data_IF_474355641124
#
_entry.id   IF_474355641124
#
_cell.length_a   1.000
_cell.length_b   1.000
_cell.length_c   1.000
_cell.angle_alpha   90.00
_cell.angle_beta   90.00
_cell.angle_gamma   90.00
#
_symmetry.space_group_name_H-M   'P 1'
#
loop_
_entity.id
_entity.type
_entity.pdbx_description
1 polymer ?
#
# COMPACT_ATOMS: atom_id res chain seq x y z
N UNK A 1 4.37 4.50 -23.94
CA UNK A 1 3.63 4.51 -22.78
C UNK A 1 3.76 3.13 -22.65
N UNK A 2 5.04 3.00 -21.58
CA UNK A 2 5.34 1.77 -20.94
C UNK A 2 4.84 0.99 -20.49
N UNK A 3 3.56 0.07 -21.18
CA UNK A 3 2.59 -1.08 -20.56
C UNK A 3 3.38 -2.27 -19.94
N UNK A 4 2.94 -2.63 -18.77
CA UNK A 4 3.19 -4.07 -18.10
C UNK A 4 2.76 -4.98 -19.20
N UNK A 5 4.31 -5.84 -19.16
CA UNK A 5 4.21 -7.18 -20.09
C UNK A 5 3.10 -8.78 -19.72
N UNK A 6 2.19 -8.08 -18.84
CA UNK A 6 0.84 -9.04 -18.66
C UNK A 6 -0.54 -8.26 -19.12
N UNK A 7 -0.32 -7.01 -19.53
CA UNK A 7 -2.03 -6.56 -20.03
C UNK A 7 -2.21 -7.44 -21.64
N UNK A 8 -3.35 -7.31 -22.28
CA UNK A 8 -3.82 -7.57 -23.32
C UNK A 8 -3.18 -6.33 -23.95
N UNK A 9 -3.59 -6.64 -25.46
CA UNK A 9 -3.35 -5.45 -26.31
C UNK A 9 -4.52 -4.69 -26.05
N UNK A 10 -5.99 -5.42 -25.94
CA UNK A 10 -7.11 -4.82 -25.84
C UNK A 10 -7.12 -4.00 -24.24
N UNK A 11 -6.46 -4.66 -23.48
CA UNK A 11 -6.72 -3.92 -22.43
C UNK A 11 -5.69 -2.46 -22.64
N UNK A 12 -4.60 -2.18 -23.09
CA UNK A 12 -3.57 -1.78 -23.49
C UNK A 12 -3.93 -0.26 -24.58
N UNK A 13 -5.04 -0.77 -25.35
CA UNK A 13 -5.82 0.21 -26.60
C UNK A 13 -6.87 0.92 -25.23
N UNK A 14 -7.15 0.49 -24.22
CA UNK A 14 -8.46 0.72 -23.76
C UNK A 14 -7.94 2.17 -22.72
N UNK A 15 -6.81 1.80 -21.93
CA UNK A 15 -6.23 2.30 -21.15
C UNK A 15 -5.54 4.01 -21.77
N UNK A 16 -5.01 3.53 -22.85
CA UNK A 16 -4.46 4.42 -23.76
C UNK A 16 -5.75 5.69 -24.01
N UNK A 17 -6.72 4.94 -24.65
CA UNK A 17 -7.63 5.48 -24.62
C UNK A 17 -8.48 6.74 -23.47
N UNK A 18 -8.26 5.89 -22.45
CA UNK A 18 -8.81 6.67 -21.28
C UNK A 18 -7.71 7.90 -20.95
N UNK A 19 -6.56 7.47 -20.99
CA UNK A 19 -5.50 8.75 -21.03
C UNK A 19 -6.16 9.97 -21.64
N UNK A 20 -6.36 9.27 -23.42
CA UNK A 20 -6.79 10.95 -23.71
C UNK A 20 -7.95 11.65 -23.86
N UNK A 21 -8.71 10.95 -23.17
CA UNK A 21 -10.48 11.43 -22.82
C UNK A 21 -10.04 12.36 -21.61
N UNK A 22 -9.44 12.09 -20.61
CA UNK A 22 -8.65 12.51 -19.26
C UNK A 22 -8.15 13.64 -19.59
N UNK A 23 -6.46 13.47 -20.44
CA UNK A 23 -6.32 14.59 -20.58
C UNK A 23 -7.09 15.97 -21.44
N UNK A 24 -7.87 15.31 -22.35
CA UNK A 24 -8.57 16.32 -22.66
C UNK A 24 -9.80 16.99 -21.99
N UNK A 25 -10.59 16.04 -21.34
CA UNK A 25 -11.15 17.06 -19.96
C UNK A 25 -10.74 18.10 -19.07
N UNK A 26 -9.33 17.40 -18.93
CA UNK A 26 -8.47 18.39 -17.96
C UNK A 26 -7.38 19.55 -18.22
N UNK A 27 -7.52 19.78 -19.37
CA UNK A 27 -6.87 20.30 -20.51
C UNK A 27 -6.38 21.69 -19.95
N UNK A 28 -7.29 22.21 -19.35
CA UNK A 28 -7.31 23.62 -18.67
C UNK A 28 -7.13 23.47 -17.74
N UNK A 29 -7.02 22.46 -16.56
CA UNK A 29 -6.42 22.67 -15.44
C UNK A 29 -5.12 22.35 -14.88
N UNK A 30 -5.00 22.84 -13.78
CA UNK A 30 -3.73 22.87 -13.53
C UNK A 30 -3.16 22.03 -12.59
N UNK A 31 -3.69 21.19 -12.51
CA UNK A 31 -3.43 20.05 -11.38
C UNK A 31 -2.18 19.46 -11.94
N UNK A 32 -1.43 18.42 -11.64
CA UNK A 32 -0.98 17.56 -11.97
C UNK A 32 -1.12 15.95 -12.02
N UNK A 33 -2.49 15.64 -10.99
CA UNK A 33 -2.87 14.37 -10.95
C UNK A 33 -4.20 14.19 -11.30
N UNK A 34 -4.83 13.67 -12.28
CA UNK A 34 -6.36 13.86 -12.78
C UNK A 34 -6.89 12.67 -11.55
N UNK A 35 -6.86 12.91 -10.51
CA UNK A 35 -7.60 11.84 -9.39
C UNK A 35 -8.70 12.31 -8.92
N UNK A 36 -9.60 13.01 -9.97
CA UNK A 36 -10.89 12.73 -9.87
C UNK A 36 -11.54 11.52 -11.31
N UNK A 37 -10.67 11.52 -12.16
CA UNK A 37 -11.28 10.16 -12.98
C UNK A 37 -9.74 8.83 -13.17
N UNK A 38 -10.17 7.78 -11.99
CA UNK A 38 -9.39 7.03 -11.74
C UNK A 38 -9.90 5.96 -12.52
N UNK A 39 -8.75 4.70 -12.93
CA UNK A 39 -8.90 3.83 -13.71
C UNK A 39 -8.79 2.49 -12.73
N UNK A 40 -9.68 1.54 -12.42
CA UNK A 40 -9.37 0.18 -12.25
C UNK A 40 -8.78 -0.58 -13.34
N UNK A 41 -7.98 -2.11 -13.32
CA UNK A 41 -7.51 -2.32 -13.91
C UNK A 41 -7.23 -4.26 -13.46
N UNK A 42 -8.18 -4.81 -13.92
CA UNK A 42 -7.70 -6.24 -13.11
C UNK A 42 -6.90 -7.17 -14.32
N UNK A 43 -6.48 -7.57 -14.03
CA UNK A 43 -5.55 -8.80 -14.85
C UNK A 43 -5.92 -10.06 -14.13
N UNK A 44 -6.99 -10.64 -15.55
CA UNK A 44 -7.47 -12.18 -14.65
C UNK A 44 -6.67 -13.38 -14.59
N UNK A 45 -6.85 -14.29 -14.17
CA UNK A 45 -5.75 -15.54 -13.60
C UNK A 45 -7.17 -16.43 -13.93
N UNK A 46 -6.75 -17.06 -15.15
CA UNK A 46 -8.11 -18.21 -15.73
C UNK A 46 -8.09 -19.28 -15.13
N UNK A 47 -6.82 -20.16 -14.19
CA UNK A 47 -7.24 -20.81 -13.59
C UNK A 47 -7.63 -20.78 -11.98
N UNK A 48 -8.17 -19.61 -11.89
CA UNK A 48 -8.54 -19.03 -10.67
C UNK A 48 -10.03 -18.97 -11.15
N UNK A 49 -10.46 -18.20 -12.18
CA UNK A 49 -11.70 -18.08 -12.48
C UNK A 49 -12.42 -19.45 -12.71
N UNK A 50 -11.53 -20.25 -13.19
CA UNK A 50 -12.22 -22.14 -13.69
C UNK A 50 -12.35 -22.69 -12.35
N UNK A 51 -11.38 -22.48 -11.49
CA UNK A 51 -11.17 -23.44 -10.02
C UNK A 51 -12.85 -22.69 -9.18
N UNK A 52 -13.13 -21.59 -9.70
CA UNK A 52 -14.39 -20.99 -8.69
C UNK A 52 -15.88 -20.95 -9.51
N UNK A 53 -15.74 -21.79 -10.44
CA UNK A 53 -16.67 -21.34 -11.45
C UNK A 53 -17.65 -20.32 -11.70
N UNK A 54 -16.46 -19.20 -11.77
CA UNK A 54 -16.87 -18.13 -12.26
C UNK A 54 -16.63 -17.45 -13.01
N UNK A 55 -16.88 -16.26 -13.94
CA UNK A 55 -16.69 -15.52 -15.32
C UNK A 55 -16.21 -14.07 -15.00
N UNK A 56 -15.06 -13.61 -15.95
CA UNK A 56 -14.95 -12.56 -15.90
C UNK A 56 -16.28 -10.88 -15.71
N UNK A 57 -17.41 -11.59 -16.18
CA UNK A 57 -18.81 -10.93 -16.32
C UNK A 57 -18.82 -10.85 -14.78
N UNK A 58 -18.91 -11.98 -13.74
CA UNK A 58 -19.23 -12.16 -12.62
C UNK A 58 -18.62 -10.98 -11.51
N UNK A 59 -17.26 -10.90 -11.91
CA UNK A 59 -15.99 -10.27 -11.61
C UNK A 59 -16.41 -8.66 -12.04
N UNK A 60 -16.99 -8.19 -13.03
CA UNK A 60 -17.23 -6.93 -13.71
C UNK A 60 -18.58 -6.62 -13.08
N UNK A 61 -19.76 -7.36 -12.82
CA UNK A 61 -20.76 -7.30 -11.62
C UNK A 61 -20.57 -7.03 -10.29
N UNK A 62 -19.85 -7.49 -9.54
CA UNK A 62 -19.47 -6.76 -8.87
C UNK A 62 -19.06 -5.02 -8.70
N UNK A 63 -18.19 -4.85 -9.33
CA UNK A 63 -17.91 -3.58 -9.57
C UNK A 63 -19.03 -2.63 -9.87
N UNK A 64 -19.45 -3.53 -10.96
CA UNK A 64 -20.83 -2.31 -11.50
C UNK A 64 -21.91 -2.54 -10.48
N UNK A 65 -22.30 -3.08 -9.63
CA UNK A 65 -22.98 -3.56 -8.02
C UNK A 65 -22.64 -2.53 -7.35
N UNK A 66 -21.39 -1.55 -7.73
CA UNK A 66 -20.83 -0.69 -6.36
C UNK A 66 -21.39 0.45 -5.92
N UNK A 67 -21.75 0.87 -4.64
CA UNK A 67 -23.15 2.10 -4.69
C UNK A 67 -21.76 3.57 -5.42
N UNK A 68 -23.01 3.67 -6.22
CA UNK A 68 -22.02 5.29 -7.13
C UNK A 68 -21.54 5.08 -7.82
N UNK A 69 -20.91 3.39 -8.47
CA UNK A 69 -20.60 3.44 -9.88
C UNK A 69 -21.36 3.88 -11.07
N UNK A 70 -21.13 4.62 -11.51
CA UNK A 70 -21.74 5.44 -13.06
C UNK A 70 -20.91 4.58 -14.08
N UNK A 71 -21.31 3.49 -15.00
CA UNK A 71 -20.59 3.18 -15.81
C UNK A 71 -20.32 4.61 -16.87
N UNK A 72 -18.93 4.79 -17.31
CA UNK A 72 -18.81 6.07 -17.97
C UNK A 72 -19.09 5.73 -19.61
N UNK A 73 -19.35 5.79 -20.27
CA UNK A 73 -19.58 5.48 -21.89
C UNK A 73 -18.25 5.98 -22.42
N UNK A 74 -17.71 4.58 -23.58
CA UNK A 74 -16.77 4.98 -24.05
C UNK A 74 -17.45 5.99 -25.46
N UNK A 75 -16.69 6.99 -25.65
CA UNK A 75 -16.95 7.73 -26.63
C UNK A 75 -16.81 7.66 -28.42
N UNK A 76 -16.01 6.32 -28.51
CA UNK A 76 -15.94 5.13 -29.77
C UNK A 76 -16.90 4.34 -29.81
N UNK A 77 -17.80 4.53 -30.76
CA UNK A 77 -19.12 3.58 -31.08
C UNK A 77 -18.30 2.11 -31.33
N UNK A 78 -17.11 1.95 -31.16
CA UNK A 78 -16.10 0.28 -31.78
C UNK A 78 -15.67 0.10 -30.83
N UNK A 79 -15.59 0.80 -30.02
CA UNK A 79 -14.53 -0.40 -28.63
C UNK A 79 -15.55 -1.17 -27.97
N UNK A 80 -16.17 -2.36 -27.85
CA UNK A 80 -16.39 -2.96 -26.33
C UNK A 80 -16.10 -2.34 -25.38
N UNK A 81 -16.51 -2.21 -24.52
CA UNK A 81 -15.80 -2.06 -22.83
C UNK A 81 -15.55 -3.45 -22.27
N UNK A 82 -14.13 -3.21 -21.61
CA UNK A 82 -13.45 -4.95 -21.36
C UNK A 82 -13.55 -4.74 -20.55
N UNK A 83 -14.24 -5.75 -19.67
CA UNK A 83 -14.34 -6.50 -18.43
C UNK A 83 -13.10 -6.91 -17.43
N UNK A 84 -12.00 -6.05 -17.92
CA UNK A 84 -10.71 -5.81 -17.18
C UNK A 84 -10.50 -4.14 -16.96
N UNK A 85 -11.43 -3.31 -17.82
CA UNK A 85 -10.97 -1.89 -17.32
C UNK A 85 -12.26 -1.31 -16.93
N UNK A 86 -12.07 -0.37 -16.08
CA UNK A 86 -12.92 0.44 -15.20
C UNK A 86 -12.53 1.70 -15.06
N UNK A 87 -13.54 2.53 -15.52
CA UNK A 87 -13.33 3.76 -14.95
C UNK A 87 -14.39 4.09 -14.11
N UNK A 88 -13.59 5.41 -13.01
CA UNK A 88 -14.74 5.97 -12.22
C UNK A 88 -14.60 7.46 -12.16
N UNK A 89 -15.91 7.71 -11.39
CA UNK A 89 -15.93 9.22 -11.10
C UNK A 89 -15.20 10.06 -10.05
N UNK A 90 -14.07 9.01 -8.98
CA UNK A 90 -13.84 9.14 -7.99
C UNK A 90 -13.40 8.57 -7.38
N UNK A 91 -11.94 8.98 -6.53
CA UNK A 91 -11.31 7.58 -5.62
C UNK A 91 -11.81 6.88 -4.85
N UNK A 92 -13.02 7.23 -4.14
CA UNK A 92 -14.01 6.63 -3.22
C UNK A 92 -14.78 5.58 -4.13
N UNK A 93 -15.71 5.82 -4.73
CA UNK A 93 -16.06 5.12 -5.08
C UNK A 93 -15.37 3.67 -5.87
N UNK A 94 -14.05 3.79 -6.29
CA UNK A 94 -13.16 2.74 -6.90
C UNK A 94 -12.20 2.00 -5.35
N UNK A 95 -12.02 2.81 -4.68
CA UNK A 95 -11.43 1.60 -3.49
C UNK A 95 -13.09 1.11 -2.93
N UNK A 96 -14.12 1.72 -2.90
CA UNK A 96 -15.08 1.03 -2.13
C UNK A 96 -15.33 -0.70 -3.39
N UNK A 97 -15.30 -0.07 -4.88
CA UNK A 97 -15.49 -1.47 -5.57
C UNK A 97 -14.21 -2.47 -5.30
N UNK A 98 -13.17 -2.04 -5.17
CA UNK A 98 -11.79 -2.72 -4.35
C UNK A 98 -12.27 -3.70 -3.55
N UNK A 99 -12.79 -2.93 -2.27
CA UNK A 99 -13.25 -3.65 -0.89
C UNK A 99 -14.22 -5.04 -1.13
N UNK A 100 -15.18 -4.43 -2.42
CA UNK A 100 -16.28 -5.74 -2.76
C UNK A 100 -15.72 -6.64 -3.12
N UNK A 101 -14.32 -6.56 -4.35
CA UNK A 101 -14.13 -7.41 -4.96
C UNK A 101 -13.14 -8.22 -4.18
N UNK A 102 -12.19 -7.73 -3.09
CA UNK A 102 -11.48 -8.24 -1.77
C UNK A 102 -12.53 -9.60 -1.07
N UNK A 103 -13.97 -8.90 -0.52
CA UNK A 103 -14.88 -9.55 0.19
C UNK A 103 -15.16 -10.63 -0.30
N UNK A 104 -15.91 -10.46 -1.93
CA UNK A 104 -16.02 -11.79 -2.64
C UNK A 104 -15.15 -12.93 -3.54
N UNK A 105 -13.61 -12.51 -3.19
CA UNK A 105 -13.07 -12.85 -4.52
C UNK A 105 -11.46 -13.39 -3.32
N UNK A 106 -11.32 -12.61 -2.28
CA UNK A 106 -10.06 -13.10 -1.55
C UNK A 106 -10.29 -14.09 -0.54
N UNK A 107 -9.43 -15.27 -0.84
CA UNK A 107 -8.75 -16.81 -0.51
C UNK A 107 -9.53 -16.62 1.26
N UNK A 108 -8.78 -16.03 1.60
CA UNK A 108 -8.69 -15.84 2.91
C UNK A 108 -10.06 -15.46 3.59
N UNK A 109 -10.88 -14.43 2.98
CA UNK A 109 -12.44 -13.91 3.04
C UNK A 109 -13.35 -14.66 2.83
N UNK A 110 -13.34 -16.00 2.01
CA UNK A 110 -13.69 -17.03 1.41
C UNK A 110 -13.67 -18.59 1.91
N UNK A 111 -12.45 -18.65 2.68
CA UNK A 111 -12.00 -19.58 3.59
C UNK A 111 -11.46 -21.28 2.32
N UNK A 112 -10.61 -20.30 1.24
CA UNK A 112 -10.62 -21.49 0.10
C UNK A 112 -9.05 -21.27 -0.42
N UNK A 113 -8.63 -22.17 -0.72
CA UNK A 113 -7.30 -22.67 -1.24
C UNK A 113 -7.27 -22.63 -2.87
N UNK A 114 -8.04 -21.90 -3.50
CA UNK A 114 -8.59 -21.52 -4.76
C UNK A 114 -7.29 -20.66 -5.49
N UNK A 115 -6.53 -20.84 -6.54
CA UNK A 115 -5.96 -19.76 -6.79
C UNK A 115 -6.23 -18.51 -7.01
N UNK A 116 -5.82 -17.60 -7.47
CA UNK A 116 -6.24 -16.19 -7.47
C UNK A 116 -6.92 -15.99 -8.26
N UNK A 117 -8.05 -15.17 -8.16
CA UNK A 117 -8.81 -14.78 -9.64
C UNK A 117 -8.19 -13.90 -10.32
N UNK A 118 -7.44 -13.16 -9.96
CA UNK A 118 -6.54 -11.95 -10.56
C UNK A 118 -6.00 -10.92 -9.85
N UNK A 119 -5.35 -9.95 -10.40
CA UNK A 119 -4.22 -8.85 -9.71
C UNK A 119 -5.61 -7.75 -10.19
N UNK A 120 -5.23 -6.73 -9.06
CA UNK A 120 -6.28 -5.30 -9.53
C UNK A 120 -5.35 -4.48 -9.18
N UNK A 121 -5.17 -3.29 -10.24
CA UNK A 121 -4.44 -2.31 -10.80
C UNK A 121 -5.29 -0.93 -9.93
N UNK A 122 -4.79 -0.29 -9.26
CA UNK A 122 -4.85 1.43 -9.57
C UNK A 122 -4.43 1.93 -10.56
N UNK A 123 -5.07 2.73 -11.07
CA UNK A 123 -4.36 3.84 -12.29
C UNK A 123 -4.79 4.83 -12.25
N UNK A 124 -3.92 5.96 -12.22
CA UNK A 124 -3.96 7.67 -12.02
C UNK A 124 -3.32 8.46 -13.13
N UNK A 125 -3.82 8.99 -13.49
CA UNK A 125 -3.16 9.33 -14.71
C UNK A 125 -2.03 11.03 -14.33
N UNK A 126 -1.31 10.97 -14.97
CA UNK A 126 -0.66 12.33 -14.77
C UNK A 126 -0.63 13.08 -15.70
N UNK A 127 -0.24 14.52 -15.40
CA UNK A 127 -0.43 15.63 -16.91
C UNK A 127 0.88 15.24 -17.51
N UNK A 128 2.01 14.71 -17.49
CA UNK A 128 3.40 14.33 -18.15
C UNK A 128 2.92 12.93 -18.98
N UNK A 129 2.26 12.31 -19.09
CA UNK A 129 1.43 10.77 -19.76
C UNK A 129 2.28 10.10 -19.01
N UNK A 130 2.69 9.94 -17.73
CA UNK A 130 2.82 8.94 -17.05
C UNK A 130 1.58 8.83 -16.50
N UNK A 131 1.52 7.05 -15.78
CA UNK A 131 0.37 6.78 -15.08
C UNK A 131 1.07 6.27 -13.35
N UNK A 132 0.73 6.22 -12.36
CA UNK A 132 0.97 5.90 -11.39
C UNK A 132 0.34 4.31 -10.85
N UNK A 133 0.81 3.49 -10.77
CA UNK A 133 0.16 2.12 -10.26
C UNK A 133 0.35 1.88 -8.88
N UNK A 134 -0.81 1.42 -8.44
CA UNK A 134 -0.21 1.02 -7.34
C UNK A 134 -0.93 -0.72 -7.43
N UNK A 135 -0.19 -1.81 -7.02
CA UNK A 135 -0.46 -2.73 -7.05
C UNK A 135 -1.57 -3.74 -5.32
N UNK A 136 -2.83 -3.69 -5.68
CA UNK A 136 -3.47 -4.29 -4.21
C UNK A 136 -3.97 -5.10 -4.20
N UNK A 137 -3.19 -6.49 -4.93
CA UNK A 137 -3.09 -7.62 -4.28
C UNK A 137 -2.16 -8.41 -5.14
N UNK A 138 -1.25 -9.26 -4.46
CA UNK A 138 -0.35 -10.10 -5.18
C UNK A 138 -0.28 -11.13 -3.56
N UNK A 139 -0.91 -12.28 -3.66
CA UNK A 139 -0.67 -13.40 -3.00
C UNK A 139 0.16 -14.60 -3.60
N UNK A 140 1.44 -14.80 -3.16
CA UNK A 140 2.40 -16.12 -3.67
C UNK A 140 2.11 -17.12 -2.89
N UNK A 141 2.01 -18.15 -3.80
CA UNK A 141 1.63 -19.53 -3.50
C UNK A 141 3.19 -20.00 -2.82
N UNK A 142 3.43 -20.53 -1.31
CA UNK A 142 4.09 -21.34 -0.96
C UNK A 142 5.07 -21.96 -1.59
N UNK A 143 6.54 -21.51 -1.56
CA UNK A 143 7.73 -22.37 -2.08
C UNK A 143 7.26 -23.71 -1.61
N UNK A 144 8.08 -24.69 -2.10
CA UNK A 144 8.63 -26.04 -1.58
C UNK A 144 8.99 -26.46 -0.94
N UNK A 145 9.43 -27.69 -0.06
CA UNK A 145 10.39 -27.65 0.92
C UNK A 145 11.53 -27.87 0.46
N UNK A 146 11.86 -27.98 -0.65
CA UNK A 146 13.15 -28.62 -1.56
C UNK A 146 13.86 -26.99 -1.58
N UNK A 147 13.18 -26.06 -1.70
CA UNK A 147 13.52 -24.43 -2.21
C UNK A 147 14.20 -23.85 -0.74
N UNK A 148 13.65 -24.07 0.13
CA UNK A 148 14.25 -23.72 2.02
C UNK A 148 15.51 -24.55 1.99
N UNK A 149 15.77 -26.19 1.44
CA UNK A 149 16.65 -26.41 1.96
C UNK A 149 17.70 -25.68 1.28
N UNK A 150 17.60 -25.86 -0.28
CA UNK A 150 19.04 -25.21 -1.10
C UNK A 150 19.24 -24.17 -0.20
N UNK A 151 18.57 -22.93 -0.34
CA UNK A 151 18.68 -21.62 0.66
C UNK A 151 19.13 -21.60 1.74
N UNK A 152 18.93 -22.72 2.72
CA UNK A 152 19.81 -22.88 3.85
C UNK A 152 21.03 -23.41 3.78
N UNK A 153 21.23 -24.11 3.08
CA UNK A 153 22.75 -24.81 2.62
C UNK A 153 23.74 -23.33 1.86
N UNK A 154 22.73 -22.72 1.18
CA UNK A 154 24.04 -21.44 0.48
C UNK A 154 24.10 -20.36 1.60
N UNK A 155 22.97 -20.33 2.21
CA UNK A 155 22.95 -18.93 3.36
C UNK A 155 24.44 -19.46 4.31
N UNK A 156 25.00 -20.30 5.25
CA UNK A 156 25.65 -21.08 5.99
C UNK A 156 27.05 -21.76 5.12
N UNK A 157 27.01 -21.42 3.76
CA UNK A 157 28.41 -21.52 2.69
C UNK A 157 28.44 -20.39 2.68
N UNK A 158 27.68 -18.92 2.32
CA UNK A 158 28.43 -17.73 2.00
C UNK A 158 28.32 -16.71 3.18
N UNK A 159 27.61 -17.15 4.56
CA UNK A 159 27.37 -16.43 5.73
C UNK A 159 29.15 -16.58 6.79
N UNK A 160 29.59 -17.34 6.40
CA UNK A 160 30.67 -17.82 7.34
C UNK A 160 31.70 -17.15 6.20
N UNK A 161 31.81 -16.68 4.88
CA UNK A 161 33.12 -16.05 4.39
C UNK A 161 32.75 -14.22 4.28
N UNK A 162 31.20 -14.07 4.79
CA UNK A 162 30.83 -12.40 4.26
C UNK A 162 31.33 -12.18 5.69
N UNK A 163 31.33 -12.85 6.85
CA UNK A 163 31.40 -12.03 8.35
C UNK A 163 32.75 -11.63 8.59
N UNK A 164 33.80 -12.10 7.56
CA UNK A 164 35.37 -11.87 7.59
C UNK A 164 35.32 -10.60 6.80
N UNK A 165 34.84 -10.20 5.89
CA UNK A 165 35.05 -8.98 4.81
C UNK A 165 34.24 -7.48 5.84
N UNK A 166 33.62 -7.74 6.57
CA UNK A 166 32.86 -6.44 7.26
C UNK A 166 33.90 -5.88 8.06
N UNK A 167 34.49 -6.71 8.77
CA UNK A 167 35.99 -5.37 10.20
C UNK A 167 36.41 -4.55 9.61
N UNK A 168 36.61 -4.17 8.26
CA UNK A 168 37.62 -3.90 7.74
C UNK A 168 37.67 -2.09 7.31
N UNK A 169 35.97 -1.82 6.59
CA UNK A 169 35.91 -0.31 5.59
C UNK A 169 34.40 -0.22 6.78
N UNK A 170 34.36 0.75 7.90
CA UNK A 170 33.43 1.88 8.31
C UNK A 170 34.64 3.01 9.25
N UNK A 171 34.89 3.66 8.22
CA UNK A 171 35.69 5.21 9.00
C UNK A 171 34.19 5.65 9.34
N UNK A 172 34.24 6.22 10.95
CA UNK A 172 33.71 6.77 11.78
C UNK A 172 33.44 8.14 11.63
N UNK A 173 32.59 8.40 11.02
CA UNK A 173 31.95 10.05 11.00
C UNK A 173 30.59 10.08 11.98
N UNK A 174 30.89 10.74 13.31
CA UNK A 174 30.08 11.41 14.22
C UNK A 174 29.72 12.90 13.71
N UNK A 175 28.25 13.05 12.97
CA UNK A 175 27.73 14.07 13.06
C UNK A 175 26.74 14.17 13.69
N UNK A 176 26.73 14.53 14.91
CA UNK A 176 24.62 14.69 15.80
C UNK A 176 24.31 15.40 15.01
N UNK A 177 23.14 14.62 14.77
CA UNK A 177 21.60 15.13 13.98
C UNK A 177 21.39 16.32 15.30
N UNK A 178 21.03 17.23 14.99
CA UNK A 178 20.45 18.21 16.10
C UNK A 178 18.84 18.68 15.34
N UNK A 179 18.28 17.43 16.03
CA UNK A 179 16.67 17.98 16.20
C UNK A 179 16.71 19.09 16.41
N UNK A 180 16.71 20.07 15.55
CA UNK A 180 16.10 21.85 15.97
C UNK A 180 14.67 21.99 15.86
N UNK A 181 14.18 22.24 17.14
CA UNK A 181 12.65 22.60 17.06
C UNK A 181 11.84 23.15 16.19
N UNK A 182 12.96 24.08 14.98
CA UNK A 182 12.55 24.94 14.14
C UNK A 182 11.89 24.09 12.50
N UNK A 183 11.64 22.47 13.11
CA UNK A 183 11.41 22.44 11.75
C UNK A 183 9.84 21.19 11.79
N UNK A 184 9.37 21.94 12.71
CA UNK A 184 8.02 21.15 13.34
C UNK A 184 6.86 22.15 12.37
N UNK A 185 7.41 23.62 12.46
CA UNK A 185 6.54 24.69 11.90
C UNK A 185 6.20 24.65 10.68
N UNK A 186 6.67 24.00 9.93
CA UNK A 186 6.62 23.92 8.61
C UNK A 186 6.09 22.80 7.59
N UNK A 187 5.54 21.61 8.61
CA UNK A 187 4.83 20.84 7.93
C UNK A 187 3.77 20.89 8.24
N UNK A 188 2.49 20.36 7.24
CA UNK A 188 0.85 20.67 7.44
C UNK A 188 1.01 18.91 7.49
N UNK A 189 0.39 18.66 9.05
CA UNK A 189 0.68 17.54 9.54
C UNK A 189 -1.57 17.36 9.76
N UNK A 190 -2.00 16.40 9.58
CA UNK A 190 -3.71 16.36 9.88
C UNK A 190 -3.91 16.67 11.09
N UNK A 191 -4.88 16.82 11.24
CA UNK A 191 -5.67 17.70 12.76
C UNK A 191 -5.66 16.38 13.57
N UNK A 192 -6.21 15.19 12.62
CA UNK A 192 -5.82 13.58 13.56
C UNK A 192 -4.81 13.32 14.20
N UNK A 193 -3.42 13.81 14.01
CA UNK A 193 -2.38 13.13 14.47
C UNK A 193 -2.20 13.93 15.54
N UNK A 194 -2.00 13.02 17.02
CA UNK A 194 -1.37 13.28 17.76
C UNK A 194 -0.12 13.95 18.43
N UNK A 195 0.52 15.24 19.05
CA UNK A 195 1.71 15.53 19.16
C UNK A 195 2.57 14.83 19.20
N UNK A 196 2.57 13.81 20.14
CA UNK A 196 3.36 12.66 20.11
C UNK A 196 3.63 12.19 18.69
N UNK A 197 2.88 11.40 18.00
CA UNK A 197 2.98 11.29 16.47
C UNK A 197 2.86 12.37 15.36
N UNK A 198 3.13 13.60 16.04
CA UNK A 198 3.84 15.05 15.07
C UNK A 198 4.87 14.87 15.33
N UNK A 199 5.86 14.69 16.51
CA UNK A 199 7.31 14.61 16.91
C UNK A 199 7.81 13.58 15.97
N UNK A 200 7.12 11.93 16.38
CA UNK A 200 8.05 10.68 15.65
C UNK A 200 8.04 11.15 13.91
N UNK A 201 6.86 11.45 13.39
CA UNK A 201 6.64 11.66 12.27
C UNK A 201 7.79 12.84 11.68
N UNK A 202 8.31 13.81 12.58
CA UNK A 202 9.19 14.77 12.03
C UNK A 202 10.37 14.25 12.15
N UNK A 203 10.66 13.45 13.14
CA UNK A 203 11.87 12.71 13.03
C UNK A 203 12.04 11.76 12.58
N UNK A 204 11.63 10.72 11.57
CA UNK A 204 11.80 9.84 10.30
C UNK A 204 11.96 10.61 9.79
N UNK A 205 11.20 12.02 9.53
CA UNK A 205 11.71 12.70 7.78
C UNK A 205 12.96 12.76 7.78
N UNK A 206 13.63 13.31 9.20
CA UNK A 206 14.89 13.68 8.85
C UNK A 206 15.87 12.62 8.69
N UNK A 207 15.23 11.62 9.14
CA UNK A 207 16.20 10.29 8.89
C UNK A 207 15.94 10.04 7.36
N UNK A 208 15.02 10.29 6.81
CA UNK A 208 14.13 9.03 5.66
C UNK A 208 15.30 10.29 4.75
N UNK A 209 15.30 11.38 4.91
CA UNK A 209 15.60 12.56 3.91
C UNK A 209 17.25 12.28 3.87
N UNK A 210 17.82 12.32 5.28
CA UNK A 210 19.03 12.10 5.26
C UNK A 210 19.71 10.67 4.57
N UNK A 211 19.01 9.62 4.96
CA UNK A 211 19.28 8.65 3.83
C UNK A 211 19.10 8.53 2.70
N UNK A 212 18.14 9.38 2.10
CA UNK A 212 18.16 9.91 0.57
C UNK A 212 18.30 11.10 -0.19
N UNK A 213 19.19 11.63 0.97
CA UNK A 213 19.83 13.10 0.02
C UNK A 213 20.74 12.63 -0.92
N UNK A 214 21.27 11.80 -1.89
CA UNK A 214 21.90 11.11 -2.89
C UNK A 214 21.37 10.87 -3.86
N UNK A 215 19.93 10.68 -3.30
CA UNK A 215 18.94 9.98 -4.12
C UNK A 215 18.17 11.19 -5.39
N UNK A 216 17.97 10.84 -6.24
CA UNK A 216 17.11 11.58 -7.30
C UNK A 216 15.88 11.33 -7.43
N UNK A 217 15.24 10.55 -6.49
CA UNK A 217 13.86 10.09 -6.33
C UNK A 217 13.30 10.98 -5.84
N UNK A 218 11.97 11.38 -6.54
CA UNK A 218 11.34 12.47 -5.53
C UNK A 218 10.44 12.05 -4.78
N UNK A 219 10.14 11.06 -4.73
CA UNK A 219 9.40 10.12 -3.68
C UNK A 219 10.46 8.87 -2.95
N UNK A 220 10.00 9.21 -1.47
CA UNK A 220 11.05 8.00 -0.74
C UNK A 220 9.73 6.91 -0.40
N UNK A 221 9.41 6.16 -1.75
CA UNK A 221 8.32 4.98 -0.99
C UNK A 221 8.86 3.83 -0.84
N UNK A 222 10.12 3.72 -0.34
CA UNK A 222 11.36 2.72 0.15
C UNK A 222 11.09 2.68 1.36
N UNK A 223 10.50 3.99 2.25
CA UNK A 223 10.86 4.41 3.87
C UNK A 223 9.34 4.42 4.21
N UNK A 224 8.28 3.93 3.73
CA UNK A 224 7.26 4.34 4.11
C UNK A 224 6.52 4.21 5.80
N UNK A 225 5.86 5.34 6.27
CA UNK A 225 5.68 4.91 7.26
C UNK A 225 4.34 4.45 7.98
N UNK A 226 3.47 3.86 9.03
CA UNK A 226 2.61 2.89 9.25
C UNK A 226 2.06 4.02 10.39
N UNK A 227 1.16 4.55 10.62
CA UNK A 227 0.79 5.54 11.87
C UNK A 227 -0.59 4.73 12.09
N UNK A 228 -0.61 4.66 13.95
CA UNK A 228 -2.19 4.41 14.38
C UNK A 228 -2.75 5.38 15.70
N UNK A 229 -3.42 6.04 15.40
CA UNK A 229 -4.19 6.50 16.35
C UNK A 229 -4.92 6.37 16.47
N UNK A 230 -4.83 5.46 18.09
CA UNK A 230 -5.58 4.53 18.78
C UNK A 230 -6.56 5.44 19.55
N UNK A 231 -7.39 4.17 19.46
CA UNK A 231 -9.09 4.54 20.46
C UNK A 231 -9.11 4.08 21.08
N UNK A 232 -8.97 4.23 22.48
CA UNK A 232 -9.20 3.86 23.71
C UNK A 232 -10.16 2.89 23.92
N UNK A 233 -11.09 3.18 24.13
CA UNK A 233 -12.97 2.10 23.88
C UNK A 233 -12.59 0.94 22.77
N UNK A 234 -11.89 1.25 21.69
CA UNK A 234 -11.76 -0.03 21.10
C UNK A 234 -10.49 -1.02 21.35
N UNK A 235 -9.49 -0.60 22.16
CA UNK A 235 -8.67 -1.31 22.93
C UNK A 235 -9.16 -2.01 23.86
N UNK A 236 -9.38 -1.72 24.69
CA UNK A 236 -10.70 -2.05 25.93
C UNK A 236 -11.53 -2.68 25.92
N UNK A 237 -12.59 -2.36 24.39
CA UNK A 237 -13.70 -3.00 24.87
C UNK A 237 -13.29 -5.14 24.22
N UNK A 238 -12.02 -4.62 23.07
CA UNK A 238 -11.25 -6.16 22.86
C UNK A 238 -10.23 -6.32 23.77
N UNK A 239 -9.82 -6.32 25.14
CA UNK A 239 -9.06 -6.56 25.82
C UNK A 239 -7.90 -6.34 25.33
N UNK A 240 -7.31 -5.43 24.61
CA UNK A 240 -6.06 -5.63 23.87
C UNK A 240 -5.38 -4.16 24.34
N UNK A 241 -3.85 -4.23 24.00
CA UNK A 241 -2.87 -3.27 24.07
C UNK A 241 -2.51 -2.44 22.84
N UNK A 242 -1.90 -1.32 22.84
CA UNK A 242 -1.11 -0.70 21.70
C UNK A 242 0.43 -1.68 21.55
N UNK A 243 0.33 -2.15 22.36
CA UNK A 243 2.03 -3.46 22.28
C UNK A 243 1.29 -4.43 21.87
N UNK A 244 0.31 -5.25 22.21
CA UNK A 244 -0.34 -6.13 21.00
C UNK A 244 -0.35 -6.00 19.32
N UNK A 245 -1.05 -4.31 19.11
CA UNK A 245 -0.93 -4.42 18.32
C UNK A 245 0.08 -3.90 17.10
N UNK A 246 1.12 -3.34 17.73
CA UNK A 246 2.47 -3.20 17.71
C UNK A 246 2.80 -4.64 17.35
N UNK A 247 2.65 -5.80 18.21
CA UNK A 247 3.23 -7.25 17.96
C UNK A 247 2.61 -8.16 16.41
N UNK A 248 1.50 -7.53 16.21
CA UNK A 248 1.03 -8.15 14.77
C UNK A 248 1.79 -7.30 13.75
N UNK A 249 2.00 -6.07 13.44
CA UNK A 249 2.70 -5.76 12.55
C UNK A 249 3.96 -6.02 12.71
N UNK A 250 5.28 -5.92 14.29
CA UNK A 250 6.17 -6.45 14.07
C UNK A 250 6.94 -7.86 13.80
N UNK A 251 5.65 -8.79 13.95
CA UNK A 251 5.11 -9.67 13.64
C UNK A 251 5.38 -10.55 11.99
N UNK A 252 4.37 -8.96 11.35
CA UNK A 252 4.65 -9.42 9.50
C UNK A 252 5.90 -10.17 8.67
N UNK A 253 5.88 -10.92 8.15
CA UNK A 253 7.30 -11.19 7.14
C UNK A 253 7.79 -10.58 6.23
N UNK A 254 9.04 -10.35 6.79
CA UNK A 254 10.14 -9.47 6.38
C UNK A 254 10.13 -8.28 6.85
N UNK A 255 9.13 -7.67 7.85
CA UNK A 255 9.60 -6.75 8.93
C UNK A 255 10.54 -6.47 9.46
N UNK A 256 11.60 -5.85 9.42
CA UNK A 256 12.75 -5.42 10.17
C UNK A 256 12.75 -4.18 10.26
N UNK A 257 12.83 -4.01 11.30
CA UNK A 257 12.46 -2.85 12.37
C UNK A 257 14.37 -1.91 12.40
N UNK A 258 14.02 -0.60 11.75
CA UNK A 258 14.78 0.38 11.05
C UNK A 258 15.09 0.56 12.54
N UNK A 259 16.69 0.14 12.83
CA UNK A 259 17.18 1.10 14.54
C UNK A 259 17.30 2.82 14.10
N UNK A 260 16.66 3.38 14.93
CA UNK A 260 16.92 5.08 15.15
C UNK A 260 18.37 5.42 15.68
N UNK A 261 18.61 6.18 15.01
CA UNK A 261 20.49 6.48 15.40
C UNK A 261 21.03 6.91 16.84
N UNK A 262 19.60 6.93 17.68
CA UNK A 262 19.65 7.25 18.93
C UNK A 262 19.14 6.09 19.95
N UNK A 263 20.39 5.36 20.48
CA UNK A 263 20.14 4.10 21.79
C UNK A 263 19.11 4.52 22.52
N UNK A 264 18.81 5.37 22.66
CA UNK A 264 17.80 5.93 23.93
C UNK A 264 16.18 6.06 23.59
N UNK A 265 15.70 6.12 21.87
CA UNK A 265 14.22 6.32 21.82
C UNK A 265 13.84 4.86 21.79
N UNK A 266 12.94 4.71 22.56
CA UNK A 266 12.18 3.28 22.53
C UNK A 266 10.95 3.49 21.02
N UNK A 267 11.09 2.39 20.29
CA UNK A 267 9.86 2.65 19.03
C UNK A 267 8.63 2.85 19.57
N UNK A 268 8.25 3.64 18.66
CA UNK A 268 6.38 3.72 19.32
C UNK A 268 5.69 2.42 19.26
N UNK A 269 4.48 2.79 19.70
CA UNK A 269 3.51 1.65 19.18
C UNK A 269 2.37 2.47 18.26
N UNK A 270 2.91 3.63 17.77
CA UNK A 270 1.62 4.61 16.87
C UNK A 270 3.02 4.71 16.26
N UNK A 271 3.39 4.61 15.85
CA UNK A 271 4.73 5.04 14.79
C UNK A 271 5.75 3.88 14.02
N UNK A 272 5.51 3.45 12.90
CA UNK A 272 6.52 2.32 12.08
C UNK A 272 6.81 2.31 11.18
N UNK A 273 8.36 2.83 10.86
CA UNK A 273 8.85 2.89 9.55
C UNK A 273 9.09 1.46 8.91
N UNK A 274 9.00 1.77 7.29
CA UNK A 274 9.62 0.12 6.83
C UNK A 274 10.24 0.43 5.63
N UNK A 275 11.00 -0.45 5.07
CA UNK A 275 11.71 -0.47 4.30
C UNK A 275 11.33 -1.03 2.87
N UNK A 276 9.76 -0.65 2.56
CA UNK A 276 9.21 -1.44 1.25
C UNK A 276 7.71 -0.87 1.53
N UNK A 277 7.07 -0.57 0.68
CA UNK A 277 5.41 -1.06 0.76
C UNK A 277 4.79 -2.04 0.95
N UNK A 278 4.82 -3.01 0.21
CA UNK A 278 4.48 -4.11 -0.14
C UNK A 278 4.69 -4.39 1.38
N UNK A 279 5.33 -4.66 2.43
CA UNK A 279 5.74 -5.08 3.74
C UNK A 279 4.87 -3.99 4.55
N UNK A 280 4.73 -2.57 4.28
CA UNK A 280 3.68 -2.21 5.01
C UNK A 280 2.11 -2.69 4.60
N UNK A 281 1.69 -2.59 3.71
CA UNK A 281 0.59 -3.14 3.11
C UNK A 281 0.40 -4.56 3.28
N UNK A 282 1.08 -5.39 3.81
CA UNK A 282 1.19 -6.80 4.38
C UNK A 282 0.81 -6.62 5.90
N UNK A 283 1.72 -5.60 6.57
CA UNK A 283 0.87 -4.85 8.01
C UNK A 283 -0.39 -4.83 8.11
N UNK A 284 -0.64 -3.76 7.01
CA UNK A 284 -2.12 -3.34 6.71
C UNK A 284 -3.07 -4.69 7.11
N UNK A 285 -2.80 -5.44 5.88
CA UNK A 285 -3.79 -6.71 5.60
C UNK A 285 -3.53 -7.67 7.35
N UNK A 286 -2.59 -7.79 7.96
CA UNK A 286 -2.38 -9.01 9.04
C UNK A 286 -3.24 -8.30 10.48
N UNK A 287 -3.20 -6.54 10.25
CA UNK A 287 -3.96 -5.74 11.02
C UNK A 287 -5.72 -6.07 11.04
N UNK A 288 -5.97 -6.24 9.62
CA UNK A 288 -7.42 -6.41 9.50
C UNK A 288 -7.36 -7.91 10.02
N UNK A 289 -7.08 -8.89 9.28
CA UNK A 289 -7.14 -10.29 9.57
C UNK A 289 -7.43 -10.55 11.14
N UNK A 290 -6.70 -9.30 12.27
CA UNK A 290 -6.79 -9.79 13.11
C UNK A 290 -7.57 -9.21 14.74
N UNK A 291 -7.99 -7.42 13.70
CA UNK A 291 -8.57 -7.16 14.83
C UNK A 291 -9.79 -6.04 13.99
N UNK A 292 -10.48 -6.63 12.55
CA UNK A 292 -11.35 -6.07 11.93
C UNK A 292 -12.84 -7.05 12.61
N UNK A 293 -13.98 -5.82 12.89
CA UNK A 293 -15.24 -6.24 13.47
C UNK A 293 -15.82 -7.82 12.75
N UNK A 294 -15.77 -7.70 11.57
CA UNK A 294 -16.31 -9.04 10.44
C UNK A 294 -15.58 -9.94 10.68
N UNK A 295 -14.21 -10.08 10.89
CA UNK A 295 -13.33 -10.95 10.64
C UNK A 295 -13.30 -11.46 11.93
N UNK A 296 -13.33 -10.75 13.26
CA UNK A 296 -12.93 -11.29 14.45
C UNK A 296 -14.95 -11.84 14.94
N UNK A 297 -15.90 -11.13 14.09
CA UNK A 297 -17.34 -11.69 14.67
C UNK A 297 -17.64 -10.89 15.84
N UNK A 298 -17.23 -9.42 16.01
CA UNK A 298 -17.99 -8.78 16.94
C UNK A 298 -18.14 -7.63 16.49
N UNK A 299 -18.93 -6.96 17.35
CA UNK A 299 -18.65 -5.46 17.02
C UNK A 299 -18.65 -4.54 18.28
N UNK A 300 -17.38 -4.22 18.20
CA UNK A 300 -16.72 -3.69 19.39
C UNK A 300 -16.23 -2.00 18.76
N UNK A 301 -15.97 -0.96 19.15
CA UNK A 301 -15.75 0.34 18.56
C UNK A 301 -14.38 -0.06 18.37
N UNK A 302 -14.25 0.69 17.04
CA UNK A 302 -12.95 0.54 16.09
C UNK A 302 -11.66 0.60 17.04
N UNK A 303 -10.67 0.11 16.66
CA UNK A 303 -9.53 0.34 17.39
C UNK A 303 -8.86 1.09 17.29
N UNK A 304 -8.90 2.12 15.93
CA UNK A 304 -8.17 2.95 16.34
C UNK A 304 -8.12 3.25 14.53
N UNK A 305 -7.55 4.57 14.31
CA UNK A 305 -7.55 5.21 12.93
C UNK A 305 -5.48 4.83 12.08
N UNK A 306 -6.14 4.08 10.84
CA UNK A 306 -4.51 3.86 10.51
C UNK A 306 -3.81 4.62 9.07
N UNK A 307 -2.90 5.24 9.07
CA UNK A 307 -2.68 6.38 8.37
C UNK A 307 -1.06 5.76 7.67
N UNK A 308 -0.86 5.80 6.44
CA UNK A 308 0.26 5.74 5.58
C UNK A 308 1.23 6.95 5.08
N UNK A 309 1.72 7.27 5.02
CA UNK A 309 2.90 8.30 5.01
C UNK A 309 4.05 8.00 4.00
N UNK A 310 4.08 8.88 2.78
CA UNK A 310 5.20 8.72 1.92
C UNK A 310 5.98 10.09 2.14
N UNK A 311 7.43 9.96 2.04
CA UNK A 311 7.78 11.35 2.04
C UNK A 311 8.27 11.81 1.14
N UNK A 312 8.61 13.22 0.71
CA UNK A 312 8.73 13.94 -0.53
C UNK A 312 9.92 14.45 -0.78
N UNK A 313 10.63 14.74 -1.46
CA UNK A 313 12.70 15.10 -1.29
C UNK A 313 12.41 16.34 -1.47
N UNK A 314 11.11 17.04 -1.71
CA UNK A 314 11.05 18.71 -1.04
C UNK A 314 10.65 19.20 0.57
N UNK A 315 10.58 17.85 1.14
CA UNK A 315 10.67 18.33 2.58
C UNK A 315 9.18 18.25 3.11
N UNK A 316 8.31 17.67 2.19
CA UNK A 316 6.79 17.40 2.10
C UNK A 316 6.60 16.43 2.67
N UNK A 317 5.33 15.31 2.68
CA UNK A 317 4.92 14.05 3.09
C UNK A 317 3.35 14.15 2.59
N UNK A 318 2.94 13.49 1.91
CA UNK A 318 1.82 12.69 2.42
C UNK A 318 1.18 12.13 2.92
N UNK A 319 -0.32 12.15 3.08
CA UNK A 319 -0.55 11.32 4.08
C UNK A 319 -2.21 10.50 3.69
N UNK A 320 -2.33 9.08 3.56
CA UNK A 320 -3.53 8.82 3.28
C UNK A 320 -4.27 7.73 4.03
N UNK A 321 -5.59 8.19 4.78
CA UNK A 321 -6.03 7.16 5.66
C UNK A 321 -6.40 5.73 4.62
N UNK A 322 -5.81 4.72 5.40
CA UNK A 322 -6.41 3.26 5.38
C UNK A 322 -7.63 3.10 6.25
N UNK A 323 -8.92 3.29 5.62
CA UNK A 323 -10.18 2.95 5.56
C UNK A 323 -10.63 1.51 6.35
N UNK A 324 -11.41 1.28 6.82
CA UNK A 324 -11.55 -0.09 7.31
C UNK A 324 -10.92 -0.88 7.75
N UNK A 325 -9.88 -0.66 8.04
CA UNK A 325 -8.56 -1.47 8.95
C UNK A 325 -9.35 -1.95 10.33
N UNK A 326 -9.76 -1.20 10.91
CA UNK A 326 -10.41 -2.05 12.39
C UNK A 326 -12.09 -2.22 12.31
N UNK A 327 -12.40 -1.76 11.28
CA UNK A 327 -14.16 -1.41 11.40
C UNK A 327 -14.91 -2.68 11.76
#
# INVERSE_FOLDING_TARGET
MNFPTGFSEETKKQVAMWRDIIQNKHKDDDDEFFCTDPLLIIEYNQPGLISRNITENNVGAVIRGTPYYTPIAYPRANLTQSNSVFAFNDMQTMENAITQLYDNYHNRVIGRQDPIVGRVYKVIFRRDNTFERESNLEVRILLSPIWLTVFLVTLTYFGYKWTRYFRYSFPNQRNPVFLRESHFEIMDFPTEFSEETKKQVAMWRDIIQNKHKDDDDEIFCKDPLLIIEYNQPGLISRNITENSVGAVIRGTPYYTPIALPKANLTQSNSVFAFNDMQTMEDAITQLYDNYHNSVIGRQDPIVGRVFTVEFRRDNTFEVCEQRHVFN
#
